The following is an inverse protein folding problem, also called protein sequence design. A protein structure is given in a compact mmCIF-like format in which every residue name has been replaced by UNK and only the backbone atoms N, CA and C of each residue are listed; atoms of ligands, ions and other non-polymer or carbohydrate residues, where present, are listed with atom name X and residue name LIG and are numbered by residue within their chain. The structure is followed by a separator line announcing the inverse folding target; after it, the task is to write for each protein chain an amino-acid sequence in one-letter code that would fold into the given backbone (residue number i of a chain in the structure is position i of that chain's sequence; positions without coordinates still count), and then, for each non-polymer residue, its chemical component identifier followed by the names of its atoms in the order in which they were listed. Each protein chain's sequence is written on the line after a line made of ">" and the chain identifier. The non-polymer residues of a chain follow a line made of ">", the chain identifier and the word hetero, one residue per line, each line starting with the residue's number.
data_IF_553111030667
#
_entry.id   IF_553111030667
#
_cell.length_a   1.000
_cell.length_b   1.000
_cell.length_c   1.000
_cell.angle_alpha   90.00
_cell.angle_beta   90.00
_cell.angle_gamma   90.00
#
_symmetry.space_group_name_H-M   'P 1'
#
loop_
_entity.id
_entity.type
_entity.pdbx_description
1 polymer ?
#
# COMPACT_ATOMS: atom_id res chain seq x y z
N UNK A 1 11.77 58.07 -8.07
CA UNK A 1 12.27 56.13 -7.59
C UNK A 1 12.47 54.79 -8.59
N UNK A 2 13.25 55.03 -9.11
CA UNK A 2 13.77 53.66 -9.83
C UNK A 2 14.12 52.35 -9.23
N UNK A 3 13.10 51.69 -9.29
CA UNK A 3 12.99 50.35 -8.82
C UNK A 3 13.93 49.84 -9.99
N UNK A 4 14.80 48.83 -9.10
CA UNK A 4 15.97 47.80 -9.93
C UNK A 4 15.16 46.56 -10.31
N UNK A 5 15.08 46.21 -11.51
CA UNK A 5 14.44 45.04 -11.40
C UNK A 5 15.52 43.54 -11.88
N UNK A 6 16.03 43.11 -10.54
CA UNK A 6 16.73 42.01 -10.55
C UNK A 6 16.29 40.48 -11.49
N UNK A 7 16.71 40.42 -12.29
CA UNK A 7 16.55 39.17 -13.64
C UNK A 7 17.67 38.14 -12.95
N UNK A 8 16.75 37.11 -12.24
CA UNK A 8 17.94 35.79 -11.95
C UNK A 8 17.60 35.06 -13.58
N UNK A 9 18.57 35.31 -13.85
CA UNK A 9 19.43 34.67 -15.04
C UNK A 9 19.46 33.25 -14.72
N UNK A 10 18.18 32.07 -14.53
CA UNK A 10 18.41 30.73 -14.30
C UNK A 10 19.01 30.29 -15.27
N UNK A 11 20.18 28.77 -15.18
CA UNK A 11 20.56 28.37 -16.63
C UNK A 11 19.83 27.35 -17.06
N UNK A 12 19.41 27.69 -18.18
CA UNK A 12 18.57 27.29 -19.23
C UNK A 12 19.10 25.69 -19.93
N UNK A 13 18.87 24.57 -19.07
CA UNK A 13 19.25 23.11 -19.49
C UNK A 13 18.20 23.40 -21.09
N UNK A 14 19.00 22.73 -22.15
CA UNK A 14 18.22 22.57 -23.35
C UNK A 14 18.33 20.51 -23.01
N UNK A 15 17.25 20.31 -23.52
CA UNK A 15 17.10 18.67 -23.21
C UNK A 15 16.99 18.20 -24.72
N UNK A 16 17.62 18.35 -25.69
CA UNK A 16 17.88 18.19 -27.09
C UNK A 16 18.11 16.89 -26.91
N UNK A 17 19.32 16.57 -26.31
CA UNK A 17 20.35 15.56 -26.35
C UNK A 17 20.44 14.43 -25.33
N UNK A 18 19.01 14.25 -24.27
CA UNK A 18 19.29 12.83 -23.42
C UNK A 18 18.74 11.61 -24.28
N UNK A 19 19.55 11.20 -24.32
CA UNK A 19 18.97 9.69 -24.63
C UNK A 19 18.35 8.85 -23.15
N UNK A 20 16.91 8.78 -23.57
CA UNK A 20 15.98 8.18 -22.15
C UNK A 20 16.37 6.62 -22.21
N UNK A 21 16.86 6.45 -23.27
CA UNK A 21 17.39 4.41 -23.05
C UNK A 21 18.84 4.43 -22.22
N UNK A 22 19.24 5.31 -21.97
CA UNK A 22 20.61 5.46 -21.19
C UNK A 22 20.78 6.02 -19.88
N UNK A 23 19.60 6.92 -19.98
CA UNK A 23 19.61 7.65 -18.40
C UNK A 23 18.89 6.07 -17.62
N UNK A 24 19.78 5.59 -16.09
CA UNK A 24 19.63 5.18 -15.52
C UNK A 24 19.44 6.36 -14.44
N UNK A 25 18.11 5.80 -14.07
CA UNK A 25 18.03 6.54 -13.13
C UNK A 25 18.51 6.15 -11.48
N UNK A 26 18.92 7.52 -10.38
CA UNK A 26 19.69 6.76 -9.37
C UNK A 26 18.58 5.85 -9.26
N UNK A 27 19.29 4.41 -8.73
CA UNK A 27 18.15 3.72 -7.64
C UNK A 27 17.52 4.76 -6.20
N UNK A 28 16.13 5.23 -7.12
CA UNK A 28 15.64 6.44 -5.73
C UNK A 28 16.08 5.48 -4.09
N UNK A 29 17.08 5.84 -3.52
CA UNK A 29 16.95 5.40 -2.28
C UNK A 29 15.72 5.87 -1.41
N UNK A 30 15.49 4.87 -0.79
CA UNK A 30 14.08 4.55 0.30
C UNK A 30 14.33 5.86 1.01
N UNK A 31 13.96 6.74 1.18
CA UNK A 31 13.37 8.03 1.96
C UNK A 31 14.27 7.90 3.49
N UNK A 32 13.42 6.95 3.99
CA UNK A 32 13.71 6.17 5.54
C UNK A 32 14.01 4.59 4.94
N UNK A 33 14.63 4.50 6.61
CA UNK A 33 14.78 2.88 7.09
C UNK A 33 13.30 2.26 6.60
N UNK A 34 13.38 1.36 6.10
CA UNK A 34 11.42 0.16 5.88
C UNK A 34 10.66 1.83 5.27
N UNK A 35 11.35 1.96 4.49
CA UNK A 35 9.84 2.80 3.83
C UNK A 35 9.20 1.52 2.36
N UNK A 36 7.67 2.06 2.58
CA UNK A 36 7.06 1.30 1.73
C UNK A 36 6.01 2.36 0.93
N UNK A 37 5.58 1.51 -0.28
CA UNK A 37 4.77 1.79 -0.94
C UNK A 37 3.90 1.49 -0.94
N UNK A 38 2.34 2.17 -1.74
CA UNK A 38 0.90 1.87 -1.57
C UNK A 38 0.10 2.15 -2.84
N UNK A 39 -0.52 1.59 -3.80
CA UNK A 39 -1.51 2.13 -4.44
C UNK A 39 -2.17 3.25 -4.11
N UNK A 40 -2.02 4.43 -4.40
CA UNK A 40 -2.71 5.23 -3.79
C UNK A 40 -3.72 5.71 -4.89
N UNK A 41 -5.05 6.24 -4.60
CA UNK A 41 -5.73 6.72 -6.06
C UNK A 41 -6.68 7.57 -4.96
N UNK A 42 -7.82 8.46 -5.69
CA UNK A 42 -8.78 9.29 -4.94
C UNK A 42 -10.22 8.38 -6.07
N UNK A 43 -11.00 7.97 -5.72
CA UNK A 43 -12.78 7.93 -6.16
C UNK A 43 -11.80 7.52 -7.67
N UNK A 44 -11.28 6.49 -7.69
CA UNK A 44 -10.72 6.15 -9.13
C UNK A 44 -12.20 5.01 -9.42
N UNK A 45 -12.22 5.16 -10.83
CA UNK A 45 -14.07 4.25 -11.34
C UNK A 45 -13.63 2.71 -10.82
N UNK A 46 -12.50 1.98 -10.78
CA UNK A 46 -12.51 0.65 -10.33
C UNK A 46 -10.89 0.50 -10.02
N UNK A 47 -10.60 -0.30 -9.61
CA UNK A 47 -9.24 -1.24 -9.16
C UNK A 47 -8.33 -1.01 -10.32
N UNK A 48 -8.40 -1.17 -11.81
CA UNK A 48 -7.60 -1.34 -12.84
C UNK A 48 -7.06 -0.08 -12.73
N UNK A 49 -7.79 0.75 -13.53
CA UNK A 49 -7.90 2.66 -13.25
C UNK A 49 -7.01 3.03 -11.87
N UNK A 50 -7.41 2.61 -10.86
CA UNK A 50 -6.35 3.22 -9.62
C UNK A 50 -5.06 2.43 -9.77
N UNK A 51 -5.27 1.52 -9.99
CA UNK A 51 -3.67 0.69 -10.13
C UNK A 51 -2.48 1.30 -11.40
N UNK A 52 -3.04 1.61 -12.40
CA UNK A 52 -3.10 2.04 -13.67
C UNK A 52 -2.26 3.28 -13.55
N UNK A 53 -2.85 4.43 -12.95
CA UNK A 53 -2.48 5.86 -12.33
C UNK A 53 -2.07 5.81 -11.41
N UNK A 54 -1.68 4.89 -10.33
CA UNK A 54 -1.27 5.31 -9.44
C UNK A 54 0.07 6.14 -9.26
N UNK A 55 0.49 6.97 -8.79
CA UNK A 55 1.34 7.50 -8.32
C UNK A 55 2.76 7.01 -8.15
N UNK A 56 4.17 6.65 -8.21
CA UNK A 56 5.19 6.05 -7.73
C UNK A 56 5.80 6.55 -7.00
N UNK A 57 5.18 6.96 -5.62
CA UNK A 57 5.62 7.85 -4.45
C UNK A 57 5.50 6.36 -3.39
N UNK A 58 6.35 7.26 -2.49
CA UNK A 58 6.78 6.84 -0.99
C UNK A 58 5.57 6.88 -0.19
N UNK A 59 5.36 6.04 0.76
CA UNK A 59 4.72 6.63 1.92
C UNK A 59 5.26 7.57 2.84
N UNK A 60 4.26 8.57 3.36
CA UNK A 60 5.02 8.96 4.89
C UNK A 60 5.28 8.36 6.13
N UNK A 61 6.53 8.54 6.93
CA UNK A 61 6.67 7.77 7.70
C UNK A 61 5.75 7.86 9.02
N UNK A 62 4.91 8.20 9.16
CA UNK A 62 3.97 8.43 9.84
C UNK A 62 2.86 7.25 9.30
N UNK A 63 2.50 6.84 8.43
CA UNK A 63 1.86 5.61 8.12
C UNK A 63 2.91 4.58 8.15
N UNK A 64 1.72 3.63 8.25
CA UNK A 64 2.41 1.69 7.80
C UNK A 64 1.80 0.92 7.27
N UNK A 65 0.50 1.55 7.02
CA UNK A 65 -0.36 0.29 6.40
C UNK A 65 -0.73 0.71 5.12
N UNK A 66 -0.91 -0.04 4.37
CA UNK A 66 -2.09 0.58 2.89
C UNK A 66 -3.63 0.25 3.16
N UNK A 67 -4.09 1.37 2.95
CA UNK A 67 -6.17 1.25 2.72
C UNK A 67 -6.67 1.00 1.53
N UNK A 68 -7.45 0.18 1.51
CA UNK A 68 -8.35 0.48 0.68
C UNK A 68 -9.76 0.72 1.15
N UNK A 69 -10.37 1.31 0.03
CA UNK A 69 -12.16 1.60 0.28
C UNK A 69 -12.18 1.14 -0.89
N UNK A 70 -13.79 0.19 -1.57
CA UNK A 70 -14.06 -0.30 -1.76
C UNK A 70 -15.85 0.34 -2.30
N UNK A 71 -16.11 0.93 -3.16
CA UNK A 71 -17.78 1.15 -3.05
C UNK A 71 -18.51 0.61 -4.02
N UNK A 72 -19.61 -0.40 -4.11
CA UNK A 72 -20.09 -0.91 -5.49
C UNK A 72 -21.75 -1.05 -4.79
N UNK A 73 -22.17 -1.38 -6.38
CA UNK A 73 -23.85 -1.76 -6.43
C UNK A 73 -24.06 -3.00 -5.85
N UNK A 74 -25.25 -3.15 -5.80
CA UNK A 74 -25.65 -4.58 -5.21
C UNK A 74 -25.14 -5.91 -6.50
N UNK A 75 -24.77 -5.06 -7.54
CA UNK A 75 -24.55 -6.14 -8.67
C UNK A 75 -23.24 -6.53 -8.84
N UNK A 76 -22.31 -6.27 -7.55
CA UNK A 76 -20.95 -6.20 -7.69
C UNK A 76 -20.17 -5.23 -8.58
N UNK A 77 -20.81 -4.61 -9.09
CA UNK A 77 -20.11 -3.30 -10.07
C UNK A 77 -19.24 -2.09 -9.46
N UNK A 78 -18.17 -2.21 -8.90
CA UNK A 78 -17.21 -0.90 -9.14
C UNK A 78 -17.80 0.66 -9.22
N UNK A 79 -17.96 1.49 -8.30
CA UNK A 79 -18.58 2.68 -8.34
C UNK A 79 -17.52 3.49 -8.25
N UNK A 80 -16.60 2.87 -7.03
CA UNK A 80 -15.62 3.96 -6.42
C UNK A 80 -14.70 3.30 -5.96
N UNK A 81 -13.45 3.37 -5.80
CA UNK A 81 -12.40 2.67 -5.51
C UNK A 81 -11.19 4.06 -4.72
N UNK A 82 -10.77 3.72 -3.32
CA UNK A 82 -10.04 5.02 -2.94
C UNK A 82 -8.49 4.29 -2.15
N UNK A 83 -7.21 4.26 -2.49
CA UNK A 83 -6.73 3.92 -2.13
C UNK A 83 -5.23 5.28 -1.21
N UNK A 84 -4.59 4.53 0.24
CA UNK A 84 -3.94 5.39 0.14
C UNK A 84 -2.83 4.83 1.84
N UNK A 85 -1.74 5.47 1.92
CA UNK A 85 -1.24 5.00 2.94
C UNK A 85 -1.81 5.64 4.04
N UNK A 86 -1.77 4.89 5.12
CA UNK A 86 -2.65 4.49 6.50
C UNK A 86 -1.48 4.42 7.13
N UNK A 87 -2.28 5.32 8.88
CA UNK A 87 -2.14 4.66 10.07
C UNK A 87 -2.58 3.61 11.09
N UNK A 88 -2.27 3.03 12.00
CA UNK A 88 -2.72 1.98 12.68
C UNK A 88 -4.24 2.68 13.01
N UNK A 89 -4.52 4.04 13.43
CA UNK A 89 -5.88 4.70 13.81
C UNK A 89 -7.08 4.18 12.53
N UNK A 90 -6.49 4.89 11.25
CA UNK A 90 -7.32 4.83 10.00
C UNK A 90 -7.81 3.26 9.61
N UNK A 91 -6.84 2.35 10.33
CA UNK A 91 -7.18 0.79 9.92
C UNK A 91 -8.05 -0.23 10.94
N UNK A 92 -8.50 0.60 11.99
CA UNK A 92 -9.25 -0.08 12.83
C UNK A 92 -10.85 -0.21 12.13
N UNK A 93 -11.41 0.36 11.01
CA UNK A 93 -12.60 0.44 10.99
C UNK A 93 -12.49 -0.29 9.31
N UNK A 94 -12.13 -1.61 9.56
CA UNK A 94 -12.25 -2.44 8.58
C UNK A 94 -13.48 -3.85 8.74
N UNK A 95 -13.82 -4.16 7.34
CA UNK A 95 -15.61 -4.58 7.46
C UNK A 95 -16.38 -3.81 5.94
N UNK A 96 -17.13 -4.65 5.54
CA UNK A 96 -18.21 -4.04 4.92
C UNK A 96 -19.54 -3.62 5.90
N UNK A 97 -20.18 -2.88 4.52
CA UNK A 97 -21.24 -1.86 5.37
C UNK A 97 -21.99 -1.58 4.24
N UNK A 98 -23.83 -1.76 3.88
CA UNK A 98 -24.80 -1.46 3.22
C UNK A 98 -24.80 -0.16 3.29
N UNK A 99 -24.81 0.77 2.10
CA UNK A 99 -25.04 1.80 2.56
C UNK A 99 -26.42 2.44 2.26
N UNK A 100 -27.23 2.55 3.00
CA UNK A 100 -29.00 2.70 3.48
C UNK A 100 -29.71 2.01 2.06
N UNK A 101 -31.06 2.62 1.35
CA UNK A 101 -31.65 1.94 0.54
C UNK A 101 -31.10 1.86 -0.79
N UNK A 102 -30.11 2.67 -1.20
CA UNK A 102 -29.49 2.68 -2.59
C UNK A 102 -28.91 1.33 -2.90
N UNK A 103 -28.77 0.43 -2.01
CA UNK A 103 -28.48 -1.49 -2.47
C UNK A 103 -27.11 -1.16 -2.48
N UNK A 104 -25.81 0.07 -2.06
CA UNK A 104 -24.68 0.19 -2.04
C UNK A 104 -24.36 -0.72 -1.26
N UNK A 105 -22.57 -0.84 -1.43
CA UNK A 105 -21.95 -1.62 -0.93
C UNK A 105 -20.63 -1.18 -0.31
N UNK A 106 -20.33 -0.29 0.92
CA UNK A 106 -18.73 -0.59 1.13
C UNK A 106 -18.17 -0.83 1.64
N UNK A 107 -16.89 -1.43 1.27
CA UNK A 107 -16.05 -2.33 2.06
C UNK A 107 -14.66 -2.12 2.07
N UNK A 108 -14.04 -1.61 3.27
CA UNK A 108 -13.24 -1.05 3.90
C UNK A 108 -11.47 -2.33 4.21
N UNK A 109 -10.68 -2.35 3.88
CA UNK A 109 -9.48 -3.57 4.08
C UNK A 109 -8.13 -2.46 4.57
N UNK A 110 -7.36 -3.14 5.19
CA UNK A 110 -5.91 -2.87 5.93
C UNK A 110 -5.11 -3.68 5.26
N UNK A 111 -3.47 -3.32 5.05
CA UNK A 111 -2.57 -4.54 4.93
C UNK A 111 -1.39 -3.71 5.16
N UNK A 112 -0.37 -5.02 5.94
CA UNK A 112 1.03 -4.51 5.98
C UNK A 112 2.26 -4.44 4.63
N UNK A 113 2.73 -3.85 3.95
CA UNK A 113 3.79 -4.76 3.26
C UNK A 113 3.88 -3.53 2.45
N UNK A 114 4.86 -3.66 1.41
CA UNK A 114 5.38 -2.65 0.22
C UNK A 114 4.18 -3.18 -1.14
N UNK A 115 3.16 -2.30 -1.09
CA UNK A 115 2.30 -2.15 -2.25
C UNK A 115 1.33 -3.36 -2.42
N UNK A 116 0.99 -3.64 -1.23
CA UNK A 116 0.27 -5.12 -1.12
C UNK A 116 -1.38 -4.82 -1.09
N UNK A 117 -1.79 -3.61 -1.17
CA UNK A 117 -3.24 -3.33 -1.76
C UNK A 117 -3.53 -3.27 -3.26
N UNK A 118 -2.85 -4.53 -3.86
CA UNK A 118 -2.95 -4.56 -5.20
C UNK A 118 -4.37 -4.74 -5.47
N UNK A 119 -5.24 -5.56 -4.42
CA UNK A 119 -6.65 -6.00 -4.99
C UNK A 119 -7.51 -4.94 -3.71
N UNK A 120 -8.68 -5.07 -3.86
CA UNK A 120 -9.55 -4.08 -3.51
C UNK A 120 -10.90 -5.05 -2.16
N UNK A 121 -11.20 -4.77 -1.63
CA UNK A 121 -12.04 -5.54 -0.62
C UNK A 121 -13.61 -5.65 -1.20
N UNK A 122 -14.17 -6.93 -1.34
CA UNK A 122 -15.38 -7.33 -1.89
C UNK A 122 -16.53 -7.71 -1.48
N UNK A 123 -15.85 -8.52 -0.22
CA UNK A 123 -16.95 -8.87 1.19
C UNK A 123 -16.65 -9.38 2.43
N UNK A 124 -17.14 -9.32 3.35
CA UNK A 124 -16.41 -9.48 4.83
C UNK A 124 -15.47 -10.28 5.03
N UNK A 125 -15.28 -11.42 4.04
CA UNK A 125 -13.45 -12.21 3.80
C UNK A 125 -12.70 -11.87 3.66
N UNK A 126 -12.37 -10.72 2.73
CA UNK A 126 -11.19 -9.74 2.13
C UNK A 126 -11.25 -8.21 2.86
N UNK A 127 -12.24 -8.03 3.20
CA UNK A 127 -12.24 -6.80 4.45
C UNK A 127 -11.95 -6.50 5.76
N UNK A 128 -10.52 -6.70 5.63
CA UNK A 128 -9.76 -7.41 7.24
C UNK A 128 -8.57 -6.79 7.14
N UNK A 129 -8.04 -6.09 8.55
CA UNK A 129 -6.85 -5.87 8.79
C UNK A 129 -5.92 -7.00 8.69
N UNK A 130 -5.16 -7.22 7.39
CA UNK A 130 -4.21 -8.27 7.05
C UNK A 130 -2.51 -7.98 7.68
N UNK A 131 -2.26 -8.03 8.63
CA UNK A 131 -0.86 -7.54 9.04
C UNK A 131 0.24 -8.81 8.84
N UNK A 132 1.40 -8.77 8.67
CA UNK A 132 2.20 -9.73 8.61
C UNK A 132 2.45 -10.34 9.19
N UNK A 133 2.37 -9.86 10.50
CA UNK A 133 2.77 -10.76 12.22
C UNK A 133 1.90 -11.71 12.14
N UNK A 134 0.48 -11.85 11.94
CA UNK A 134 -0.18 -13.05 11.79
C UNK A 134 -0.28 -13.87 10.76
N UNK A 135 0.56 -13.76 9.91
CA UNK A 135 0.70 -14.64 8.86
C UNK A 135 2.25 -15.78 9.46
N UNK A 136 2.78 -15.33 9.90
CA UNK A 136 4.38 -15.91 10.30
C UNK A 136 3.76 -16.71 11.60
N UNK A 137 2.58 -16.12 12.51
CA UNK A 137 1.91 -17.39 13.60
C UNK A 137 1.35 -18.42 12.70
N UNK A 138 1.03 -18.49 11.48
CA UNK A 138 0.46 -19.72 10.99
C UNK A 138 1.68 -20.79 10.42
N UNK A 139 2.56 -20.22 10.25
CA UNK A 139 3.94 -21.41 9.61
C UNK A 139 4.73 -21.54 10.97
N UNK A 140 4.48 -21.35 11.81
CA UNK A 140 5.11 -21.75 13.19
C UNK A 140 4.61 -23.20 13.51
N UNK A 141 4.91 -24.20 12.17
CA UNK A 141 4.74 -25.60 12.60
C UNK A 141 5.83 -25.91 13.32
N UNK A 142 5.47 -26.07 14.64
CA UNK A 142 6.64 -26.57 15.90
C UNK A 142 6.92 -27.89 15.97
N UNK A 143 7.87 -28.06 14.53
CA UNK A 143 8.97 -29.58 14.88
C UNK A 143 8.85 -29.88 15.93
N UNK A 144 8.64 -31.03 16.23
CA UNK A 144 8.73 -31.82 17.62
C UNK A 144 10.20 -31.81 17.70
N UNK A 145 10.99 -31.03 18.82
CA UNK A 145 12.17 -31.62 18.92
C UNK A 145 11.93 -33.02 19.74
N UNK A 146 12.62 -34.34 18.97
CA UNK A 146 12.90 -35.48 19.27
C UNK A 146 14.01 -35.50 20.36
N UNK A 147 13.51 -35.69 21.67
CA UNK A 147 14.62 -35.25 22.80
C UNK A 147 15.38 -36.72 22.92
N UNK A 148 16.55 -36.89 22.52
CA UNK A 148 17.29 -38.26 22.42
C UNK A 148 17.75 -38.15 23.89
N UNK A 149 17.19 -39.21 24.66
CA UNK A 149 17.30 -40.44 25.67
C UNK A 149 19.03 -40.81 25.55
N UNK A 150 20.12 -40.13 25.60
CA UNK A 150 20.85 -41.30 25.57
C UNK A 150 21.15 -41.72 27.18
N UNK A 151 20.76 -43.34 27.51
CA UNK A 151 20.81 -43.79 28.63
C UNK A 151 22.64 -44.24 28.55
N UNK A 152 23.14 -43.26 29.66
CA UNK A 152 24.46 -43.98 30.01
C UNK A 152 24.40 -45.23 31.33
N UNK A 153 25.11 -46.36 30.45
CA UNK A 153 24.91 -47.28 31.39
C UNK A 153 26.26 -47.21 31.68
N UNK A 154 26.27 -47.47 33.36
CA UNK A 154 27.96 -47.37 34.36
C UNK A 154 27.87 -48.78 34.19
N UNK A 155 29.69 -48.58 33.81
CA UNK A 155 30.32 -49.62 34.81
C UNK A 155 31.24 -49.67 35.63
#
# INVERSE_FOLDING_TARGET
>A
AVLPLLILAGNLVSAENINFHNVRPPLDPTPFPNSFKCFTCDNAVDNYNCNRWAEDRWCPESTRYCLSVHLFSAHGQSTSVTKKCATGEECHRVGCQRLGDSGHTQCVSCCEGMICNVDIPTNATNAVFAVLQARRARGSHTVPAVALLVAAVTV
#
